data_IF_701117003683
#
_entry.id   IF_701117003683
#
_cell.length_a   1.000
_cell.length_b   1.000
_cell.length_c   1.000
_cell.angle_alpha   90.00
_cell.angle_beta   90.00
_cell.angle_gamma   90.00
#
_symmetry.space_group_name_H-M   'P 1'
#
loop_
_entity.id
_entity.type
_entity.pdbx_description
1 polymer ?
#
# COMPACT_ATOMS: atom_id res chain seq x y z
N UNK A 1 10.44 17.26 -0.42
CA UNK A 1 9.35 17.95 -1.17
C UNK A 1 10.08 17.94 -2.36
N UNK A 2 9.22 18.35 -3.30
CA UNK A 2 9.56 18.35 -5.07
C UNK A 2 9.44 16.90 -5.72
N UNK A 3 9.14 15.73 -5.17
CA UNK A 3 9.66 14.44 -5.69
C UNK A 3 9.05 14.32 -6.94
N UNK A 4 7.83 14.76 -7.03
CA UNK A 4 6.85 14.75 -7.96
C UNK A 4 7.21 15.40 -9.26
N UNK A 5 7.97 16.63 -8.97
CA UNK A 5 8.50 17.45 -10.07
C UNK A 5 10.01 16.92 -10.80
N UNK A 6 10.68 16.15 -9.78
CA UNK A 6 11.49 15.69 -10.08
C UNK A 6 10.81 13.95 -11.72
N UNK A 7 9.87 13.39 -11.12
CA UNK A 7 9.21 12.39 -12.08
C UNK A 7 8.48 12.87 -13.21
N UNK A 8 7.73 14.17 -12.86
CA UNK A 8 7.20 15.23 -14.27
C UNK A 8 8.84 15.36 -15.03
N UNK A 9 9.33 16.15 -14.64
CA UNK A 9 10.44 16.43 -15.82
C UNK A 9 11.18 14.79 -16.00
N UNK A 10 11.43 13.98 -15.42
CA UNK A 10 11.64 13.19 -15.66
C UNK A 10 10.91 12.57 -17.56
N UNK A 11 9.43 12.68 -16.75
CA UNK A 11 9.10 11.90 -18.27
C UNK A 11 9.13 12.90 -19.44
N UNK A 12 8.89 14.44 -19.03
CA UNK A 12 9.28 15.74 -20.24
C UNK A 12 10.01 15.42 -21.26
N UNK A 13 11.69 14.86 -20.43
CA UNK A 13 12.82 14.41 -21.37
C UNK A 13 12.69 13.84 -21.38
N UNK A 14 11.61 12.00 -21.48
CA UNK A 14 12.02 10.98 -21.68
C UNK A 14 12.58 10.08 -21.02
N UNK A 15 13.63 10.78 -19.99
CA UNK A 15 14.45 9.89 -19.12
C UNK A 15 13.77 8.63 -18.15
N UNK A 16 12.53 8.96 -18.00
CA UNK A 16 11.73 8.14 -17.04
C UNK A 16 11.50 6.91 -17.80
N UNK A 17 11.20 6.54 -19.21
CA UNK A 17 10.84 5.73 -20.00
C UNK A 17 12.42 4.50 -20.05
N UNK A 18 13.44 5.38 -19.82
CA UNK A 18 14.82 4.62 -19.68
C UNK A 18 15.09 4.15 -18.29
N UNK A 19 15.07 4.71 -17.30
CA UNK A 19 15.03 4.57 -15.92
C UNK A 19 13.94 3.67 -15.29
N UNK A 20 12.60 4.08 -15.72
CA UNK A 20 11.77 3.53 -14.81
C UNK A 20 10.41 3.24 -15.92
N UNK A 21 10.42 2.31 -17.12
CA UNK A 21 9.44 2.18 -18.03
C UNK A 21 8.35 1.84 -17.63
N UNK A 22 8.27 1.18 -16.39
CA UNK A 22 7.48 0.37 -15.78
C UNK A 22 6.75 1.74 -14.95
N UNK A 23 7.29 2.90 -14.72
CA UNK A 23 6.32 4.36 -14.17
C UNK A 23 6.06 4.95 -15.40
N UNK A 24 6.40 4.52 -16.34
CA UNK A 24 6.56 5.68 -17.78
C UNK A 24 4.72 5.20 -18.52
N UNK A 25 4.97 3.82 -17.90
CA UNK A 25 3.69 2.85 -18.88
C UNK A 25 2.38 3.61 -17.87
N UNK A 26 2.40 3.58 -16.92
CA UNK A 26 1.03 4.00 -16.38
C UNK A 26 0.64 5.54 -16.93
N UNK A 27 0.86 5.92 -17.71
CA UNK A 27 0.50 7.17 -18.39
C UNK A 27 -0.54 6.76 -19.90
N UNK A 28 0.04 5.53 -19.69
CA UNK A 28 -0.96 4.85 -20.72
C UNK A 28 -2.27 3.68 -20.22
N UNK A 29 -2.23 4.08 -18.68
CA UNK A 29 -3.54 2.91 -17.78
C UNK A 29 -4.64 3.91 -17.67
N UNK A 30 -5.22 3.87 -18.41
CA UNK A 30 -6.85 4.42 -18.07
C UNK A 30 -7.22 4.46 -16.50
N UNK A 31 -7.55 5.40 -16.09
CA UNK A 31 -8.83 5.14 -14.65
C UNK A 31 -10.59 6.25 -14.78
N UNK A 32 -10.94 5.33 -13.65
CA UNK A 32 -12.43 5.77 -14.05
C UNK A 32 -12.65 7.11 -13.55
N UNK A 33 -13.14 7.58 -14.31
CA UNK A 33 -12.93 9.65 -14.04
C UNK A 33 -14.07 10.08 -13.07
N UNK A 34 -15.29 9.22 -12.57
CA UNK A 34 -15.92 9.01 -11.84
C UNK A 34 -15.05 9.59 -10.49
N UNK A 35 -14.31 8.61 -9.95
CA UNK A 35 -12.85 8.42 -8.97
C UNK A 35 -11.72 9.30 -8.92
N UNK A 36 -11.50 9.08 -10.40
CA UNK A 36 -9.80 9.95 -11.03
C UNK A 36 -9.99 10.82 -12.24
N UNK A 37 -10.43 11.86 -11.68
CA UNK A 37 -10.90 12.98 -12.85
C UNK A 37 -9.46 13.00 -13.64
N UNK A 38 -8.47 13.05 -13.49
CA UNK A 38 -6.76 13.11 -13.97
C UNK A 38 -6.67 12.25 -14.91
N UNK A 39 -7.25 10.88 -14.76
CA UNK A 39 -8.12 9.99 -16.01
C UNK A 39 -7.24 8.98 -16.33
N UNK A 40 -5.68 9.17 -15.99
CA UNK A 40 -4.46 8.16 -16.07
C UNK A 40 -4.12 7.91 -14.81
N UNK A 41 -3.33 6.78 -14.60
CA UNK A 41 -2.53 6.22 -13.09
C UNK A 41 -1.35 7.15 -12.86
N UNK A 42 -0.88 7.68 -13.97
CA UNK A 42 0.74 8.62 -14.00
C UNK A 42 0.11 9.86 -13.70
N UNK A 43 -0.72 10.08 -14.30
CA UNK A 43 -1.39 11.86 -13.39
C UNK A 43 -1.66 11.31 -11.96
N UNK A 44 -2.56 10.46 -11.51
CA UNK A 44 -2.81 10.23 -10.18
C UNK A 44 -1.41 9.61 -9.71
N UNK A 45 -0.23 8.94 -9.95
CA UNK A 45 0.80 8.84 -9.45
C UNK A 45 1.68 10.26 -8.86
N UNK A 46 1.70 11.25 -9.95
CA UNK A 46 1.94 12.42 -9.67
C UNK A 46 1.62 13.38 -8.72
N UNK A 47 0.02 13.33 -8.75
CA UNK A 47 -0.87 13.66 -8.14
C UNK A 47 -0.44 13.07 -6.29
N UNK A 48 -0.76 12.30 -6.51
CA UNK A 48 -0.35 11.37 -5.15
C UNK A 48 1.25 12.02 -3.94
N UNK A 49 1.88 11.69 -5.40
CA UNK A 49 3.26 12.74 -4.89
C UNK A 49 3.45 13.54 -4.26
N UNK A 50 2.67 15.00 -4.98
CA UNK A 50 2.32 15.93 -4.64
C UNK A 50 1.66 16.24 -3.44
N UNK A 51 0.59 15.57 -3.05
CA UNK A 51 -0.11 15.17 -1.76
C UNK A 51 0.58 14.55 -0.42
N UNK A 52 2.02 13.73 -0.67
CA UNK A 52 2.46 13.01 0.15
C UNK A 52 3.28 14.44 0.90
N UNK A 53 4.02 15.61 0.18
CA UNK A 53 4.72 16.53 0.26
C UNK A 53 5.88 16.36 1.29
N UNK A 54 6.24 15.58 1.34
CA UNK A 54 7.22 14.83 2.36
C UNK A 54 8.78 14.52 1.27
N UNK A 55 10.01 14.73 2.41
CA UNK A 55 11.17 14.29 2.15
C UNK A 55 11.91 13.05 2.70
N UNK A 56 10.99 12.15 3.17
CA UNK A 56 10.99 10.75 3.81
C UNK A 56 11.06 10.03 1.86
N UNK A 57 12.08 9.54 1.78
CA UNK A 57 12.27 8.73 0.48
C UNK A 57 11.37 7.41 0.84
N UNK A 58 11.61 6.87 1.74
CA UNK A 58 10.79 5.61 1.90
C UNK A 58 9.23 5.98 1.12
N UNK A 59 8.70 7.10 2.18
CA UNK A 59 7.29 7.20 1.76
C UNK A 59 7.29 7.35 0.02
N UNK A 60 8.18 8.34 -0.36
CA UNK A 60 8.49 8.94 -1.67
C UNK A 60 8.26 7.67 -2.62
N UNK A 61 9.14 6.63 -2.18
CA UNK A 61 9.10 5.70 -3.17
C UNK A 61 7.67 4.47 -3.12
N UNK A 62 7.36 4.27 -1.80
CA UNK A 62 6.35 3.69 -1.85
C UNK A 62 5.19 4.27 -2.94
N UNK A 63 4.94 5.72 -2.43
CA UNK A 63 4.06 6.32 -3.19
C UNK A 63 3.84 6.14 -4.84
N UNK A 64 5.05 6.37 -5.18
CA UNK A 64 5.49 6.27 -6.32
C UNK A 64 5.10 4.70 -7.28
N UNK A 65 5.43 4.10 -7.00
CA UNK A 65 5.50 1.87 -6.84
C UNK A 65 4.04 1.67 -6.49
N UNK A 66 3.20 2.30 -5.43
CA UNK A 66 1.56 1.70 -4.82
C UNK A 66 0.79 1.18 -6.21
N UNK A 67 0.56 1.92 -7.36
CA UNK A 67 -0.25 1.82 -8.40
C UNK A 67 0.60 1.02 -9.58
N UNK A 68 1.59 0.22 -9.55
CA UNK A 68 2.89 0.39 -10.80
C UNK A 68 2.15 -1.34 -11.33
N UNK A 69 1.31 -1.93 -10.82
CA UNK A 69 1.42 -3.12 -11.24
C UNK A 69 -0.24 -2.80 -11.93
N UNK A 70 -0.94 -1.98 -11.84
CA UNK A 70 -2.16 -1.43 -12.91
C UNK A 70 -1.47 -1.78 -14.56
N UNK A 71 -0.05 -1.50 -14.93
CA UNK A 71 0.53 -1.86 -15.88
C UNK A 71 0.39 -2.77 -16.65
N UNK A 72 -0.03 -4.13 -15.42
CA UNK A 72 0.21 -5.33 -15.87
C UNK A 72 -1.07 -5.92 -15.91
N UNK A 73 -2.28 -5.00 -15.58
CA UNK A 73 -3.38 -5.81 -15.90
C UNK A 73 -3.93 -6.13 -17.28
N UNK A 74 -4.89 -6.72 -17.37
CA UNK A 74 -5.76 -6.80 -19.01
C UNK A 74 -6.14 -5.61 -19.27
N UNK A 75 -5.93 -5.03 -20.46
CA UNK A 75 -6.62 -3.98 -21.26
C UNK A 75 -7.82 -3.98 -21.84
N UNK A 76 -8.38 -5.15 -21.79
CA UNK A 76 -9.83 -5.50 -22.12
C UNK A 76 -10.68 -5.72 -20.85
N UNK A 77 -10.05 -5.19 -20.00
CA UNK A 77 -10.84 -4.92 -18.53
C UNK A 77 -11.01 -3.68 -18.19
N UNK A 78 -9.72 -3.25 -18.94
CA UNK A 78 -9.75 -1.86 -18.45
C UNK A 78 -11.13 -1.01 -18.43
N UNK A 79 -11.14 0.27 -17.71
CA UNK A 79 -10.57 0.55 -16.40
C UNK A 79 -11.04 0.19 -15.17
N UNK A 80 -10.82 -1.21 -14.89
CA UNK A 80 -10.93 -2.51 -13.84
C UNK A 80 -9.48 -2.79 -13.71
N UNK A 81 -8.90 -2.72 -12.69
CA UNK A 81 -7.38 -2.95 -12.37
C UNK A 81 -7.04 -3.85 -11.15
N UNK A 82 -8.33 -5.40 -11.45
CA UNK A 82 -8.76 -6.12 -10.62
C UNK A 82 -7.31 -6.86 -10.40
N UNK A 83 -6.16 -7.10 -9.17
CA UNK A 83 -5.08 -8.01 -8.98
C UNK A 83 -4.32 -7.18 -8.99
N UNK A 84 -3.82 -5.93 -9.30
CA UNK A 84 -2.56 -4.72 -9.63
C UNK A 84 -1.84 -5.06 -8.23
N UNK A 85 -2.43 -5.21 -7.29
CA UNK A 85 -1.88 -4.95 -5.93
C UNK A 85 -0.59 -6.19 -6.19
N UNK A 86 -0.94 -7.74 -6.19
CA UNK A 86 -0.50 -8.92 -6.57
C UNK A 86 0.74 -8.33 -7.38
N UNK A 87 0.22 -7.94 -8.40
CA UNK A 87 1.44 -7.72 -9.52
C UNK A 87 2.34 -6.52 -9.71
N UNK A 88 1.78 -5.85 -8.77
CA UNK A 88 2.75 -3.97 -8.25
C UNK A 88 3.58 -5.34 -6.82
N UNK A 89 3.61 -5.90 -5.91
CA UNK A 89 4.36 -6.26 -5.64
C UNK A 89 5.61 -6.95 -6.24
N UNK A 90 5.30 -7.80 -7.16
CA UNK A 90 6.39 -8.58 -8.35
C UNK A 90 7.32 -7.69 -9.33
N UNK A 91 6.44 -6.42 -9.24
CA UNK A 91 6.88 -5.80 -10.48
C UNK A 91 7.99 -4.48 -9.64
N UNK A 92 7.45 -4.23 -8.03
CA UNK A 92 8.65 -3.70 -7.66
C UNK A 92 9.81 -4.25 -6.87
N UNK A 93 9.37 -5.66 -7.07
CA UNK A 93 10.52 -6.82 -6.82
C UNK A 93 11.90 -6.84 -7.73
N UNK A 94 11.23 -6.56 -9.35
CA UNK A 94 12.09 -6.64 -10.33
C UNK A 94 12.70 -5.32 -10.73
N UNK A 95 12.08 -4.18 -10.66
CA UNK A 95 12.88 -2.99 -10.11
C UNK A 95 13.51 -2.40 -9.21
N UNK A 96 13.31 -3.12 -7.68
CA UNK A 96 14.56 -3.28 -6.36
C UNK A 96 15.73 -4.05 -7.15
N UNK A 97 15.71 -5.22 -7.65
CA UNK A 97 16.78 -6.10 -8.42
C UNK A 97 17.20 -5.63 -9.23
N UNK A 98 17.11 -4.78 -10.02
CA UNK A 98 17.44 -3.99 -10.87
C UNK A 98 18.45 -2.36 -10.70
N UNK A 99 17.53 -1.68 -9.57
CA UNK A 99 18.39 -0.96 -9.11
C UNK A 99 19.21 -0.94 -8.00
N UNK A 100 19.13 -2.15 -7.35
CA UNK A 100 19.72 -2.48 -6.43
C UNK A 100 19.05 -1.60 -4.86
N UNK A 101 17.71 -1.25 -4.66
CA UNK A 101 17.31 -0.91 -4.16
C UNK A 101 17.15 -1.78 -2.58
N UNK A 102 17.79 -0.95 -1.58
CA UNK A 102 17.81 -1.77 -0.08
C UNK A 102 16.44 -2.83 0.09
N UNK A 103 16.69 -3.80 1.05
CA UNK A 103 15.17 -4.62 0.92
C UNK A 103 14.43 -3.77 2.22
N UNK A 104 15.02 -2.95 2.50
CA UNK A 104 14.21 -2.01 3.61
C UNK A 104 12.88 -1.18 3.19
N UNK A 105 13.40 -0.49 1.78
CA UNK A 105 12.77 0.31 1.21
C UNK A 105 11.81 -0.41 0.03
N UNK A 106 12.28 -1.57 -0.57
CA UNK A 106 11.84 -2.56 -1.34
C UNK A 106 11.07 -3.23 -0.34
N UNK A 107 10.87 -3.74 0.74
CA UNK A 107 10.16 -4.63 1.32
C UNK A 107 8.75 -3.79 1.66
N UNK A 108 8.88 -2.40 1.99
CA UNK A 108 7.73 -1.54 2.80
C UNK A 108 7.08 -1.28 1.81
N UNK A 109 7.67 -0.96 0.49
CA UNK A 109 6.96 -0.48 -0.63
C UNK A 109 6.17 -1.62 -1.77
N UNK A 110 6.60 -2.98 -1.85
CA UNK A 110 5.60 -4.03 -1.90
C UNK A 110 4.54 -3.95 -0.68
N UNK A 111 4.45 -4.08 0.41
CA UNK A 111 3.77 -3.89 1.60
C UNK A 111 2.53 -2.88 0.99
N UNK A 112 2.76 -1.85 1.08
CA UNK A 112 2.06 -0.46 0.73
C UNK A 112 1.45 -1.23 -0.84
N UNK A 113 2.28 -1.60 -2.18
CA UNK A 113 1.84 -1.91 -2.92
C UNK A 113 0.12 -2.68 -2.42
N UNK A 114 0.49 -3.98 -1.72
CA UNK A 114 -0.88 -5.22 -1.55
C UNK A 114 -1.46 -4.30 -0.10
N UNK A 115 -1.40 -3.65 0.31
CA UNK A 115 -2.13 -2.61 1.38
C UNK A 115 -3.21 -1.53 1.21
N UNK A 116 -2.65 -0.67 -0.05
CA UNK A 116 -3.11 0.71 0.13
C UNK A 116 -4.50 0.85 -0.26
N UNK A 117 -5.14 0.07 -1.05
CA UNK A 117 -6.54 0.05 -1.26
C UNK A 117 -7.77 -0.23 -0.17
N UNK A 118 -7.28 -0.51 1.52
CA UNK A 118 -7.68 -0.76 2.55
C UNK A 118 -8.44 0.69 2.83
N UNK A 119 -7.78 1.68 2.24
CA UNK A 119 -7.96 3.33 2.26
C UNK A 119 -9.19 3.97 1.74
N UNK A 120 -9.46 2.86 0.78
CA UNK A 120 -11.17 3.14 -0.24
C UNK A 120 -12.02 2.13 0.42
N UNK A 121 -12.30 1.49 1.26
CA UNK A 121 -13.21 0.73 2.02
C UNK A 121 -13.55 2.14 3.06
N UNK A 122 -14.84 1.35 3.10
CA UNK A 122 -15.90 2.24 4.35
C UNK A 122 -14.90 1.52 5.68
N UNK A 123 -15.18 1.97 6.79
CA UNK A 123 -14.31 1.69 7.78
C UNK A 123 -14.92 0.62 8.38
N UNK A 124 -16.02 0.37 8.39
CA UNK A 124 -16.94 -0.95 8.99
C UNK A 124 -16.24 -2.05 8.25
N UNK A 125 -16.03 -2.13 6.66
CA UNK A 125 -15.62 -3.16 5.96
C UNK A 125 -14.43 -3.58 6.30
N UNK A 126 -13.07 -2.55 6.46
CA UNK A 126 -11.94 -2.54 6.57
C UNK A 126 -11.32 -3.10 7.78
N UNK A 127 -12.21 -3.07 8.76
CA UNK A 127 -11.50 -3.84 10.25
C UNK A 127 -10.79 -5.09 9.57
N UNK A 128 -11.11 -6.29 9.62
CA UNK A 128 -10.35 -7.09 9.34
C UNK A 128 -9.17 -7.01 8.43
N UNK A 129 -8.83 -6.31 7.83
CA UNK A 129 -8.11 -5.76 6.84
C UNK A 129 -6.65 -5.09 7.43
N UNK A 130 -7.28 -4.01 8.17
CA UNK A 130 -6.43 -3.42 9.37
C UNK A 130 -6.11 -4.15 10.09
N UNK A 131 -6.77 -5.20 11.20
CA UNK A 131 -6.07 -6.33 12.22
C UNK A 131 -4.80 -6.92 11.24
N UNK A 132 -5.11 -7.38 10.04
CA UNK A 132 -3.61 -8.37 9.77
C UNK A 132 -2.60 -7.36 9.39
N UNK A 133 -3.47 -6.00 8.63
CA UNK A 133 -2.50 -5.22 8.10
C UNK A 133 -1.19 -5.02 9.71
N UNK A 134 -1.90 -4.55 10.97
CA UNK A 134 -1.49 -4.63 12.13
C UNK A 134 -0.22 -5.27 12.56
N UNK A 135 -1.00 -6.76 12.29
CA UNK A 135 0.18 -8.10 12.61
C UNK A 135 0.94 -7.84 11.68
N UNK A 136 1.28 -7.68 9.94
CA UNK A 136 2.36 -7.47 9.25
C UNK A 136 3.05 -6.58 9.76
N UNK A 137 2.58 -5.09 9.67
CA UNK A 137 3.68 -4.26 10.19
C UNK A 137 4.18 -4.31 11.42
N UNK A 138 3.99 -4.62 12.87
CA UNK A 138 4.73 -5.82 13.76
C UNK A 138 5.94 -6.17 13.27
N UNK A 139 5.76 -7.26 12.29
CA UNK A 139 7.06 -7.87 11.87
C UNK A 139 7.99 -7.63 10.80
N UNK A 140 7.60 -6.24 10.39
CA UNK A 140 8.99 -5.52 10.17
C UNK A 140 9.65 -4.66 11.32
N UNK A 141 9.34 -5.05 12.52
CA UNK A 141 10.37 -4.49 13.61
C UNK A 141 10.50 -3.09 13.82
N UNK A 142 9.62 -2.21 12.73
CA UNK A 142 9.78 -0.79 12.83
C UNK A 142 8.99 0.02 12.94
N UNK A 143 8.49 0.20 14.15
CA UNK A 143 6.83 1.39 15.00
C UNK A 143 7.07 2.21 13.47
N UNK A 144 7.70 2.83 13.02
CA UNK A 144 7.90 4.16 12.49
C UNK A 144 6.83 3.71 10.89
N UNK A 145 6.63 2.44 10.82
CA UNK A 145 6.01 1.90 9.35
C UNK A 145 4.85 2.31 9.63
N UNK A 146 4.00 2.02 10.51
CA UNK A 146 2.51 2.73 10.81
C UNK A 146 2.30 4.02 10.21
N UNK A 147 2.96 4.89 10.90
CA UNK A 147 3.15 6.39 10.08
C UNK A 147 3.47 6.88 8.78
N UNK A 148 4.73 6.21 8.11
CA UNK A 148 4.81 5.58 6.70
C UNK A 148 3.77 5.14 6.11
N UNK A 149 3.03 4.24 6.30
CA UNK A 149 2.01 3.67 5.30
C UNK A 149 0.77 4.22 5.74
N UNK A 150 0.22 4.95 6.87
CA UNK A 150 -0.22 6.07 6.77
C UNK A 150 -0.41 7.19 5.73
N UNK A 151 1.01 7.60 5.81
CA UNK A 151 1.29 8.87 5.13
C UNK A 151 1.18 8.22 3.45
N UNK A 152 1.43 7.44 3.39
CA UNK A 152 1.11 6.17 1.88
C UNK A 152 -0.03 6.89 1.49
N UNK A 153 -0.95 5.84 2.24
CA UNK A 153 -2.33 5.59 1.66
C UNK A 153 -3.33 7.13 2.08
N UNK A 154 -2.72 8.49 2.98
CA UNK A 154 -3.00 9.82 2.69
C UNK A 154 -2.91 10.37 1.34
N UNK A 155 -1.84 10.21 0.74
CA UNK A 155 -1.27 10.61 -0.12
C UNK A 155 -1.91 9.91 -1.68
N UNK A 156 -2.33 8.60 -1.43
CA UNK A 156 -3.10 7.96 -2.39
C UNK A 156 -4.65 8.71 -2.57
N UNK A 157 -5.14 8.75 -1.67
CA UNK A 157 -6.52 9.35 -1.20
C UNK A 157 -6.80 10.61 -1.50
N UNK A 158 -5.76 11.38 -1.35
CA UNK A 158 -5.79 13.15 -1.65
C UNK A 158 -5.34 13.60 -2.79
N UNK A 159 -4.51 12.66 -3.47
CA UNK A 159 -3.85 12.45 -5.24
C UNK A 159 -4.55 12.30 -6.21
N UNK A 160 -5.68 12.93 -6.33
CA UNK A 160 -6.71 13.02 -7.01
C UNK A 160 -7.31 14.33 -7.74
N UNK A 161 -7.36 14.73 -8.83
CA UNK A 161 -7.69 15.65 -9.33
C UNK A 161 -9.22 16.54 -9.18
N UNK A 162 -9.35 16.59 -7.62
CA UNK A 162 -10.67 16.39 -7.10
C UNK A 162 -10.65 17.31 -5.42
N UNK A 163 -11.32 17.48 -5.04
CA UNK A 163 -11.07 18.60 -3.26
C UNK A 163 -11.51 17.22 -2.93
N UNK A 164 -11.08 16.72 -1.72
CA UNK A 164 -10.50 15.94 -0.53
C UNK A 164 -12.18 16.11 0.39
N UNK A 165 -12.85 15.87 -0.01
CA UNK A 165 -14.46 16.18 0.67
C UNK A 165 -14.30 15.85 2.15
N UNK A 166 -15.08 16.31 2.99
CA UNK A 166 -15.37 16.21 4.09
C UNK A 166 -15.57 14.71 4.72
N UNK A 167 -16.09 14.18 3.97
CA UNK A 167 -16.71 12.72 4.22
C UNK A 167 -15.72 12.02 3.68
N UNK A 168 -14.92 11.82 2.63
CA UNK A 168 -12.98 11.19 2.47
C UNK A 168 -12.32 11.43 3.67
N UNK A 169 -12.52 12.67 4.26
CA UNK A 169 -11.68 13.03 5.52
C UNK A 169 -12.36 12.10 6.81
N UNK A 170 -13.28 12.19 6.98
CA UNK A 170 -13.55 11.42 8.11
C UNK A 170 -13.39 9.86 8.01
N UNK A 171 -13.70 9.36 6.75
CA UNK A 171 -13.93 7.86 6.55
C UNK A 171 -11.96 7.78 6.52
N UNK A 172 -11.45 9.15 6.43
CA UNK A 172 -9.76 7.99 6.01
C UNK A 172 -9.38 8.30 7.61
N UNK A 173 -9.92 9.32 8.28
CA UNK A 173 -9.21 9.73 9.40
C UNK A 173 -9.78 8.10 10.68
N UNK A 174 -11.23 7.91 10.43
CA UNK A 174 -11.34 6.85 11.13
C UNK A 174 -10.38 4.89 10.49
N UNK A 175 -10.05 4.87 9.51
CA UNK A 175 -9.31 4.06 9.01
C UNK A 175 -7.90 4.10 9.53
N UNK A 176 -7.30 5.68 9.81
CA UNK A 176 -6.12 5.83 10.13
C UNK A 176 -6.11 5.45 11.39
N UNK A 177 -6.65 5.75 12.33
CA UNK A 177 -7.33 5.80 13.82
C UNK A 177 -7.24 4.81 14.90
N UNK A 178 -8.21 3.61 13.60
CA UNK A 178 -8.70 2.36 13.48
C UNK A 178 -6.92 1.08 13.07
N UNK A 179 -6.02 2.03 12.53
CA UNK A 179 -4.96 0.97 12.23
C UNK A 179 -3.70 1.62 13.41
N UNK A 180 -4.17 2.22 13.90
CA UNK A 180 -3.16 2.21 15.03
C UNK A 180 -3.83 2.02 15.98
N UNK A 181 -4.76 1.80 16.67
CA UNK A 181 -5.35 1.13 17.64
C UNK A 181 -4.99 -0.27 17.67
N UNK A 182 -5.43 -0.90 16.47
CA UNK A 182 -4.99 -2.50 16.36
C UNK A 182 -3.40 -3.02 15.92
N UNK A 183 -2.41 -1.59 15.97
CA UNK A 183 -1.58 -1.83 15.92
C UNK A 183 -0.91 -1.83 17.52
N UNK A 184 -1.42 -1.07 18.36
CA UNK A 184 -0.79 -0.79 19.60
C UNK A 184 -1.06 -1.49 20.39
N UNK A 185 -2.31 -2.04 19.74
CA UNK A 185 -3.15 -3.36 21.09
C UNK A 185 -2.28 -4.32 20.42
N UNK A 186 -1.89 -4.81 19.04
CA UNK A 186 -1.38 -5.78 18.84
C UNK A 186 0.22 -5.82 19.55
N UNK A 187 0.88 -4.53 19.64
CA UNK A 187 1.95 -4.46 20.06
C UNK A 187 2.46 -4.86 21.73
N UNK A 188 1.31 -5.20 22.15
CA UNK A 188 0.83 -5.32 23.74
C UNK A 188 0.56 -6.88 23.86
N UNK A 189 -0.15 -7.33 23.06
CA UNK A 189 -0.63 -8.53 23.15
C UNK A 189 0.04 -9.50 23.14
N UNK A 190 -0.05 -10.40 23.90
CA UNK A 190 0.62 -12.13 24.07
C UNK A 190 0.34 -12.97 23.57
N UNK A 191 0.20 -12.92 22.05
CA UNK A 191 -0.79 -14.02 21.69
C UNK A 191 -0.36 -15.63 21.82
N UNK A 192 0.83 -15.71 22.39
CA UNK A 192 0.93 -17.03 23.03
C UNK A 192 -0.12 -17.86 24.31
N UNK A 193 -0.68 -17.07 24.93
CA UNK A 193 -1.43 -16.94 25.90
C UNK A 193 -2.85 -17.04 25.33
N UNK A 194 -2.99 -17.30 23.96
CA UNK A 194 -4.36 -17.34 23.59
C UNK A 194 -4.52 -18.92 23.04
N UNK A 195 -5.16 -19.90 23.85
CA UNK A 195 -5.01 -21.53 23.12
C UNK A 195 -5.23 -21.98 21.58
N UNK A 196 -6.18 -20.92 21.18
CA UNK A 196 -6.28 -20.86 20.07
C UNK A 196 -5.25 -20.71 18.30
N UNK A 197 -4.27 -19.83 19.39
CA UNK A 197 -2.69 -19.59 18.69
C UNK A 197 -2.29 -20.37 19.19
N UNK A 198 -1.85 -20.92 20.00
CA UNK A 198 -0.78 -21.73 20.25
C UNK A 198 -1.30 -23.05 19.40
N UNK A 199 -2.63 -24.01 19.33
CA UNK A 199 -2.77 -24.79 18.34
C UNK A 199 -2.49 -24.30 16.83
N UNK A 200 -2.71 -23.20 16.59
CA UNK A 200 -2.29 -22.71 14.81
C UNK A 200 -1.14 -22.65 14.72
N UNK A 201 -0.18 -22.43 15.97
CA UNK A 201 1.80 -22.41 16.09
C UNK A 201 1.70 -23.88 15.87
N UNK A 202 1.17 -24.68 16.58
CA UNK A 202 1.49 -26.46 16.74
C UNK A 202 1.75 -26.49 15.15
N UNK A 203 0.02 -26.21 14.76
CA UNK A 203 0.05 -26.61 13.22
C UNK A 203 1.07 -26.12 11.99
N UNK A 204 1.13 -25.13 12.79
CA UNK A 204 2.36 -24.47 11.92
C UNK A 204 3.49 -25.44 11.26
N UNK A 205 3.89 -25.17 12.62
CA UNK A 205 5.60 -26.09 12.67
C UNK A 205 5.11 -27.87 12.40
N UNK A 206 3.69 -28.12 12.55
CA UNK A 206 3.26 -29.59 11.57
C UNK A 206 2.86 -29.70 10.20
N UNK A 207 3.30 -28.38 9.61
CA UNK A 207 3.70 -27.81 8.33
C UNK A 207 1.43 -27.76 8.30
N UNK A 208 0.52 -28.37 8.84
CA UNK A 208 -0.61 -28.30 8.41
C UNK A 208 -1.44 -27.18 8.02
N UNK A 209 -1.13 -25.64 8.53
CA UNK A 209 -1.30 -24.28 7.96
C UNK A 209 0.31 -24.17 7.69
N UNK A 210 -0.67 -22.69 6.99
CA UNK A 210 0.28 -21.68 5.92
C UNK A 210 0.38 -20.90 7.43
N UNK A 211 1.85 -19.70 6.97
CA UNK A 211 1.87 -18.93 7.44
C UNK A 211 0.99 -17.59 7.60
N UNK A 212 0.36 -17.23 6.26
CA UNK A 212 -0.98 -16.74 6.22
C UNK A 212 -2.17 -17.47 6.78
N UNK A 213 -1.91 -18.72 7.66
CA UNK A 213 -3.43 -18.76 8.26
C UNK A 213 -2.65 -18.39 9.68
N UNK A 214 -1.91 -18.74 10.10
CA UNK A 214 -1.85 -18.04 11.39
C UNK A 214 -1.65 -16.81 11.60
N UNK A 215 -1.51 -16.35 10.91
CA UNK A 215 -1.61 -14.81 10.61
C UNK A 215 -3.18 -14.11 10.36
N UNK A 216 -3.89 -14.88 10.28
CA UNK A 216 -5.58 -14.61 10.28
C UNK A 216 -5.93 -15.12 11.60
N UNK A 217 -5.52 -15.75 12.34
CA UNK A 217 -5.94 -16.58 13.58
C UNK A 217 -5.15 -14.98 14.30
N UNK A 218 -4.14 -14.24 14.22
CA UNK A 218 -3.73 -13.28 15.17
C UNK A 218 -4.16 -12.23 14.93
N UNK A 219 -5.04 -12.11 13.90
CA UNK A 219 -5.89 -10.97 13.43
C UNK A 219 -7.10 -11.41 14.22
N UNK A 220 -8.15 -12.01 13.93
CA UNK A 220 -9.31 -12.49 14.14
C UNK A 220 -9.08 -12.58 16.22
N UNK A 221 -7.93 -12.88 17.33
CA UNK A 221 -7.45 -12.42 18.06
C UNK A 221 -7.94 -10.84 18.16
N UNK A 222 -7.30 -10.20 17.30
CA UNK A 222 -7.14 -8.70 17.90
C UNK A 222 -8.31 -8.35 17.75
N UNK A 223 -9.20 -8.49 16.99
CA UNK A 223 -10.95 -7.83 16.56
C UNK A 223 -11.82 -8.23 18.03
N UNK A 224 -11.42 -9.43 18.97
CA UNK A 224 -11.80 -9.31 19.55
C UNK A 224 -12.15 -8.19 21.21
#
# INVERSE_FOLDING_TARGET
>A
RGFYLFVRTARECGALSVLLPEIGELWNVPERRDYHPEGNSGEHTVLSLKAADTDDAMVNLAVLLHDVGKTATDPQKWPSHRGHDLQGAEIIGRIAARLQIPEAYTGFARFCALNHMVSHRPPADAAKKLARIAVDLLRFHRPDYVERFIAVMSADVRGRDKPFGRAEQKNFAAIAAMLERFYQKASTLRFCEYPEFRQALEALKEHRITSVQLRKKEAEILLR
#
